data_IF_381128806616
#
_entry.id   IF_381128806616
#
_cell.length_a   1.000
_cell.length_b   1.000
_cell.length_c   1.000
_cell.angle_alpha   90.00
_cell.angle_beta   90.00
_cell.angle_gamma   90.00
#
_symmetry.space_group_name_H-M   'P 1'
#
loop_
_entity.id
_entity.type
_entity.pdbx_description
1 polymer ?
#
# COMPACT_ATOMS: atom_id res chain seq x y z
N UNK A 1 -46.98 9.73 2.52
CA UNK A 1 -46.04 10.12 1.88
C UNK A 1 -45.76 12.00 2.36
N UNK A 2 -44.25 11.85 3.14
CA UNK A 2 -44.06 12.93 3.89
C UNK A 2 -42.82 13.27 2.60
N UNK A 3 -42.47 14.09 1.79
CA UNK A 3 -41.21 14.70 1.42
C UNK A 3 -40.33 15.12 2.76
N UNK A 4 -39.41 14.10 3.38
CA UNK A 4 -37.76 15.26 4.16
C UNK A 4 -37.63 15.40 2.86
N UNK A 5 -37.91 17.04 3.39
CA UNK A 5 -37.08 17.97 2.45
C UNK A 5 -35.72 17.80 2.90
N UNK A 6 -34.45 18.10 2.03
CA UNK A 6 -33.06 17.95 2.01
C UNK A 6 -32.61 18.87 2.47
N UNK A 7 -32.70 18.99 4.38
CA UNK A 7 -31.47 19.85 4.95
C UNK A 7 -30.84 19.43 5.10
N UNK A 8 -29.84 20.16 3.80
CA UNK A 8 -28.20 19.99 4.05
C UNK A 8 -27.47 20.56 5.21
N UNK A 9 -26.92 19.84 5.18
CA UNK A 9 -25.88 20.22 6.70
C UNK A 9 -25.90 21.65 6.46
N UNK A 10 -26.77 22.66 7.94
CA UNK A 10 -26.65 23.99 7.44
C UNK A 10 -24.77 24.53 7.97
N UNK A 11 -24.81 25.64 7.62
CA UNK A 11 -23.80 26.18 8.09
C UNK A 11 -22.47 26.56 9.26
N UNK A 12 -23.94 26.46 10.18
CA UNK A 12 -23.55 26.06 11.65
C UNK A 12 -22.97 24.93 12.05
N UNK A 13 -23.29 24.09 11.50
CA UNK A 13 -22.05 22.59 11.61
C UNK A 13 -21.07 22.66 11.36
N UNK A 14 -20.67 23.26 10.57
CA UNK A 14 -19.27 23.71 10.05
C UNK A 14 -18.19 25.23 10.72
N UNK A 15 -19.17 25.80 11.69
CA UNK A 15 -18.79 27.09 12.77
C UNK A 15 -18.35 26.19 14.09
N UNK A 16 -18.77 24.67 14.18
CA UNK A 16 -18.74 24.50 15.98
C UNK A 16 -17.55 24.26 15.87
N UNK A 17 -16.80 24.33 17.34
CA UNK A 17 -15.49 24.51 17.65
C UNK A 17 -14.73 23.03 17.20
N UNK A 18 -15.30 22.29 17.45
CA UNK A 18 -14.80 20.72 17.36
C UNK A 18 -14.42 20.66 16.21
N UNK A 19 -14.61 21.31 14.61
CA UNK A 19 -14.46 21.57 13.50
C UNK A 19 -12.75 21.85 13.44
N UNK A 20 -12.30 22.93 13.76
CA UNK A 20 -10.88 23.32 13.61
C UNK A 20 -10.26 22.87 14.44
N UNK A 21 -10.40 22.27 15.48
CA UNK A 21 -10.02 21.17 16.56
C UNK A 21 -9.69 19.71 15.62
N UNK A 22 -10.86 19.56 15.73
CA UNK A 22 -10.52 17.45 14.63
C UNK A 22 -9.57 18.53 13.25
N UNK A 23 -9.64 19.41 12.68
CA UNK A 23 -8.88 19.89 11.72
C UNK A 23 -7.28 19.99 12.32
N UNK A 24 -7.71 20.60 13.08
CA UNK A 24 -5.92 20.79 13.66
C UNK A 24 -4.95 19.61 13.76
N UNK A 25 -5.53 18.28 14.69
CA UNK A 25 -5.28 17.21 15.16
C UNK A 25 -4.68 16.29 13.94
N UNK A 26 -5.56 16.21 12.41
CA UNK A 26 -4.81 15.60 11.97
C UNK A 26 -3.89 16.60 10.54
N UNK A 27 -4.26 18.12 10.47
CA UNK A 27 -2.96 18.88 9.76
C UNK A 27 -1.69 18.78 10.48
N UNK A 28 -1.13 18.85 11.61
CA UNK A 28 -0.05 18.55 12.28
C UNK A 28 0.76 17.08 11.71
N UNK A 29 0.27 15.81 12.07
CA UNK A 29 0.26 15.21 11.52
C UNK A 29 0.90 14.66 9.90
N UNK A 30 0.07 15.39 9.17
CA UNK A 30 0.07 15.75 7.49
C UNK A 30 1.11 16.58 7.27
N UNK A 31 1.65 17.63 8.11
CA UNK A 31 2.86 18.26 7.64
C UNK A 31 3.90 17.54 7.98
N UNK A 32 3.76 16.80 9.30
CA UNK A 32 5.65 15.83 9.73
C UNK A 32 5.28 14.87 8.43
N UNK A 33 4.21 14.32 7.81
CA UNK A 33 4.43 13.43 7.22
C UNK A 33 5.11 13.92 5.94
N UNK A 34 4.58 15.02 5.72
CA UNK A 34 4.47 15.26 3.82
C UNK A 34 6.73 15.58 4.24
N UNK A 35 6.33 15.93 5.94
CA UNK A 35 8.29 16.67 5.71
C UNK A 35 9.09 15.29 5.75
N UNK A 36 8.71 14.43 6.00
CA UNK A 36 9.22 13.32 6.18
C UNK A 36 9.43 12.50 5.11
N UNK A 37 8.70 12.37 3.95
CA UNK A 37 8.13 11.47 2.93
C UNK A 37 9.14 12.41 1.81
N UNK A 38 9.36 13.64 1.66
CA UNK A 38 10.56 14.80 0.98
C UNK A 38 11.48 14.36 1.10
N UNK A 39 11.80 14.45 2.93
CA UNK A 39 13.35 14.05 3.44
C UNK A 39 13.87 12.86 2.80
N UNK A 40 13.25 11.66 3.00
CA UNK A 40 13.51 10.48 2.96
C UNK A 40 13.35 9.59 1.21
N UNK A 41 12.41 10.74 0.58
CA UNK A 41 12.81 9.70 -1.09
C UNK A 41 13.91 9.83 -1.73
N UNK A 42 15.29 10.07 -0.87
CA UNK A 42 16.57 10.33 -1.42
C UNK A 42 17.27 8.94 -0.99
N UNK A 43 16.95 7.75 -0.76
CA UNK A 43 17.43 6.45 -0.14
C UNK A 43 17.42 5.60 -1.76
N UNK A 44 18.33 5.59 -2.24
CA UNK A 44 18.50 4.53 -3.38
C UNK A 44 17.29 2.80 -3.17
N UNK A 45 16.71 2.80 -3.86
CA UNK A 45 15.99 1.48 -4.00
C UNK A 45 16.67 0.12 -4.78
N UNK A 46 16.60 -0.72 -4.16
CA UNK A 46 17.35 -1.71 -5.00
C UNK A 46 16.13 -2.49 -6.18
N UNK A 47 16.23 -2.35 -7.11
CA UNK A 47 15.05 -3.03 -8.16
C UNK A 47 14.78 -4.08 -7.87
N UNK A 48 16.36 -5.05 -7.32
CA UNK A 48 16.12 -6.50 -7.31
C UNK A 48 14.97 -7.02 -6.10
N UNK A 49 15.16 -6.14 -5.14
CA UNK A 49 14.42 -6.43 -4.19
C UNK A 49 12.66 -6.63 -4.54
N UNK A 50 11.97 -5.70 -5.31
CA UNK A 50 10.74 -5.69 -5.81
C UNK A 50 10.10 -7.22 -6.73
N UNK A 51 11.20 -7.78 -7.02
CA UNK A 51 10.79 -9.07 -8.29
C UNK A 51 11.55 -10.66 -7.63
N UNK A 52 12.38 -10.05 -7.22
CA UNK A 52 13.57 -11.47 -6.96
C UNK A 52 13.06 -11.59 -5.71
N UNK A 53 12.28 -13.13 -5.75
CA UNK A 53 11.99 -13.62 -4.19
C UNK A 53 12.99 -13.77 -3.10
N UNK A 54 12.47 -13.57 -1.79
CA UNK A 54 13.46 -13.87 -0.81
C UNK A 54 14.60 -15.18 0.00
N UNK A 55 13.63 -16.34 -1.59
CA UNK A 55 14.37 -17.46 -1.11
C UNK A 55 15.30 -17.97 -2.67
N UNK A 56 16.72 -18.53 -1.65
CA UNK A 56 17.71 -18.75 -3.04
C UNK A 56 17.53 -19.11 -4.37
N UNK A 57 16.95 -20.58 -4.26
CA UNK A 57 16.29 -21.05 -5.23
C UNK A 57 14.85 -21.16 -5.61
N UNK A 58 14.11 -20.13 -4.99
CA UNK A 58 12.60 -20.18 -6.03
C UNK A 58 12.88 -18.96 -7.32
N UNK A 59 11.87 -19.45 -8.27
CA UNK A 59 12.30 -18.87 -9.48
C UNK A 59 11.43 -17.84 -9.10
N UNK A 60 11.83 -16.41 -9.93
CA UNK A 60 11.47 -14.98 -9.69
C UNK A 60 9.92 -15.75 -10.53
N UNK A 61 9.48 -16.44 -11.33
CA UNK A 61 8.15 -16.62 -12.15
C UNK A 61 6.72 -17.21 -10.76
N UNK A 62 7.41 -17.78 -9.44
CA UNK A 62 6.37 -17.68 -8.41
C UNK A 62 5.84 -16.69 -7.72
N UNK A 63 6.84 -15.67 -7.45
CA UNK A 63 6.19 -14.54 -7.37
C UNK A 63 5.24 -13.59 -8.27
N UNK A 64 5.97 -13.95 -9.67
CA UNK A 64 5.11 -13.37 -10.52
C UNK A 64 3.57 -13.98 -10.48
N UNK A 65 3.66 -15.33 -10.53
CA UNK A 65 2.22 -16.13 -10.51
C UNK A 65 1.32 -15.90 -9.29
N UNK A 66 1.84 -15.53 -8.22
CA UNK A 66 1.23 -15.17 -7.01
C UNK A 66 0.71 -14.21 -7.40
N UNK A 67 1.60 -12.78 -7.56
CA UNK A 67 0.98 -11.69 -7.85
C UNK A 67 -0.06 -11.34 -8.63
N UNK A 68 0.02 -11.83 -9.45
CA UNK A 68 -1.37 -11.99 -11.01
C UNK A 68 -2.47 -12.59 -10.19
N UNK A 69 -2.21 -13.58 -9.43
CA UNK A 69 -3.63 -14.31 -9.17
C UNK A 69 -4.20 -13.57 -8.02
N UNK A 70 -3.11 -13.09 -7.21
CA UNK A 70 -3.85 -12.08 -6.24
C UNK A 70 -4.90 -11.01 -6.54
N UNK A 71 -4.23 -10.36 -7.99
CA UNK A 71 -4.38 -9.04 -8.55
C UNK A 71 -5.99 -9.44 -9.17
N UNK A 72 -6.00 -10.78 -9.67
CA UNK A 72 -7.07 -11.39 -10.34
C UNK A 72 -8.27 -12.00 -9.30
N UNK A 73 -7.61 -12.12 -8.11
CA UNK A 73 -8.93 -12.70 -7.46
C UNK A 73 -9.48 -10.97 -6.64
N UNK A 74 -8.73 -10.25 -6.34
CA UNK A 74 -8.73 -9.31 -5.91
C UNK A 74 -9.87 -8.26 -7.01
N UNK A 75 -9.72 -8.58 -8.12
CA UNK A 75 -10.02 -7.63 -9.12
C UNK A 75 -11.84 -8.72 -9.17
N UNK A 76 -11.88 -9.78 -9.25
CA UNK A 76 -13.25 -10.54 -9.17
C UNK A 76 -14.02 -9.83 -8.31
N UNK A 77 -13.41 -9.99 -7.14
CA UNK A 77 -14.23 -9.78 -5.41
C UNK A 77 -14.75 -8.49 -5.54
N UNK A 78 -13.81 -7.17 -6.00
CA UNK A 78 -14.29 -5.73 -6.31
C UNK A 78 -15.25 -5.69 -7.32
N UNK A 79 -15.25 -6.26 -8.24
CA UNK A 79 -16.15 -6.93 -9.57
C UNK A 79 -17.70 -6.86 -8.54
N UNK A 80 -17.76 -7.69 -8.24
CA UNK A 80 -18.70 -8.58 -7.44
C UNK A 80 -19.07 -7.41 -6.27
N UNK A 81 -18.45 -6.78 -5.42
CA UNK A 81 -18.82 -5.72 -4.88
C UNK A 81 -19.51 -4.38 -5.70
N UNK A 82 -19.08 -4.12 -6.46
CA UNK A 82 -19.83 -2.72 -7.44
C UNK A 82 -20.92 -2.94 -8.27
N UNK A 83 -20.86 -4.53 -8.31
CA UNK A 83 -22.13 -4.87 -9.08
C UNK A 83 -23.21 -5.25 -8.27
N UNK A 84 -23.28 -5.27 -6.52
CA UNK A 84 -24.05 -5.26 -5.44
C UNK A 84 -24.37 -3.78 -5.34
N UNK A 85 -23.46 -2.95 -4.79
CA UNK A 85 -23.55 -2.04 -3.92
C UNK A 85 -22.95 -0.40 -5.01
N UNK A 86 -22.73 -1.01 -5.94
CA UNK A 86 -22.40 0.10 -6.96
C UNK A 86 -21.03 0.98 -6.60
N UNK A 87 -21.50 2.47 -6.77
CA UNK A 87 -19.63 3.18 -6.45
C UNK A 87 -20.31 3.58 -5.06
N UNK A 88 -21.36 3.50 -4.75
CA UNK A 88 -21.77 3.58 -3.09
C UNK A 88 -20.53 3.07 -2.13
N UNK A 89 -20.07 1.60 -2.60
CA UNK A 89 -18.96 0.83 -1.79
C UNK A 89 -17.62 1.43 -1.41
N UNK A 90 -17.57 2.75 -2.54
CA UNK A 90 -16.19 3.67 -2.03
C UNK A 90 -16.71 4.52 -1.02
N UNK A 91 -17.78 4.46 -0.26
CA UNK A 91 -17.80 5.65 0.69
C UNK A 91 -17.39 5.02 1.72
N UNK A 92 -17.03 3.92 1.86
CA UNK A 92 -16.14 2.90 2.73
C UNK A 92 -14.56 2.98 2.50
N UNK A 93 -14.11 3.08 3.70
CA UNK A 93 -12.94 3.07 4.29
C UNK A 93 -12.12 1.84 3.34
N UNK A 94 -12.85 0.48 3.99
CA UNK A 94 -12.12 -0.73 3.64
C UNK A 94 -12.42 -0.70 2.02
N UNK A 95 -12.94 -0.13 1.25
CA UNK A 95 -13.36 -0.01 -0.85
C UNK A 95 -11.97 0.20 -0.92
N UNK A 96 -11.18 1.60 0.04
CA UNK A 96 -9.94 2.50 -0.80
C UNK A 96 -9.21 1.86 -0.07
N UNK A 97 -8.94 0.87 0.70
CA UNK A 97 -7.96 0.17 1.52
C UNK A 97 -7.58 -1.19 0.49
N UNK A 98 -8.64 -1.88 -0.02
CA UNK A 98 -8.86 -3.34 -0.66
C UNK A 98 -8.11 -2.89 -2.01
N UNK A 99 -8.60 -1.57 -2.81
CA UNK A 99 -8.57 -1.03 -4.08
C UNK A 99 -7.00 -0.66 -3.70
N UNK A 100 -6.46 -0.14 -2.91
CA UNK A 100 -4.91 -0.26 -3.13
C UNK A 100 -4.57 -1.12 -2.61
N UNK A 101 -4.76 -2.21 -2.27
CA UNK A 101 -4.00 -3.48 -2.37
C UNK A 101 -4.04 -3.89 -4.08
N UNK A 102 -5.44 -4.15 -3.96
CA UNK A 102 -5.33 -4.57 -5.77
C UNK A 102 -4.28 -3.76 -6.52
N UNK A 103 -3.71 -2.35 -6.12
CA UNK A 103 -3.56 -1.85 -6.88
C UNK A 103 -2.24 -1.88 -7.07
N UNK A 104 -1.59 -2.46 -5.36
CA UNK A 104 0.14 -2.70 -5.32
C UNK A 104 -0.10 -4.08 -6.15
N UNK A 105 -0.56 -5.35 -6.07
CA UNK A 105 -0.48 -6.19 -6.82
C UNK A 105 -0.76 -6.10 -8.76
N UNK A 106 -1.24 -5.39 -8.79
CA UNK A 106 -1.31 -4.94 -10.13
C UNK A 106 0.01 -4.26 -10.99
N UNK A 107 0.67 -3.44 -10.22
CA UNK A 107 2.22 -3.04 -10.02
C UNK A 107 2.68 -3.96 -9.85
N UNK A 108 2.89 -4.93 -8.93
CA UNK A 108 3.58 -6.12 -9.35
C UNK A 108 4.04 -6.75 -9.55
N UNK A 109 2.86 -7.00 -9.76
CA UNK A 109 2.63 -8.32 -11.19
C UNK A 109 3.23 -7.75 -12.72
N UNK A 110 3.40 -6.51 -13.07
CA UNK A 110 4.03 -5.68 -14.23
C UNK A 110 5.68 -5.78 -13.77
N UNK A 111 5.98 -5.18 -12.64
CA UNK A 111 7.57 -4.97 -12.00
C UNK A 111 8.13 -6.61 -12.27
N UNK A 112 7.22 -7.71 -11.72
CA UNK A 112 7.68 -8.81 -11.63
C UNK A 112 8.23 -9.15 -13.10
N UNK A 113 6.85 -9.26 -13.59
CA UNK A 113 6.83 -9.87 -15.34
C UNK A 113 8.06 -8.96 -15.93
N UNK A 114 8.26 -8.03 -15.43
CA UNK A 114 9.77 -7.27 -16.27
C UNK A 114 10.65 -7.71 -15.68
N UNK A 115 10.99 -7.83 -14.45
CA UNK A 115 12.09 -8.41 -13.99
C UNK A 115 12.31 -10.02 -14.75
N UNK A 116 11.42 -11.04 -14.54
CA UNK A 116 11.36 -12.01 -14.95
C UNK A 116 11.98 -12.20 -16.73
N UNK A 117 11.05 -11.19 -17.16
CA UNK A 117 11.53 -10.93 -18.57
C UNK A 117 13.00 -10.11 -19.17
N UNK A 118 13.57 -10.03 -18.12
CA UNK A 118 14.79 -9.49 -17.87
C UNK A 118 16.14 -10.38 -17.10
N UNK A 119 15.78 -11.15 -16.74
CA UNK A 119 16.08 -12.51 -16.01
C UNK A 119 16.61 -13.50 -17.38
N UNK A 120 15.58 -13.83 -18.43
CA UNK A 120 15.20 -14.29 -19.09
C UNK A 120 16.22 -14.27 -20.02
N UNK A 121 16.51 -13.07 -20.70
CA UNK A 121 17.06 -12.95 -21.55
C UNK A 121 18.77 -12.33 -21.18
N UNK A 122 18.89 -12.47 -20.05
CA UNK A 122 20.38 -12.39 -19.54
C UNK A 122 21.06 -14.25 -20.06
N UNK A 123 22.10 -14.57 -20.71
CA UNK A 123 23.32 -15.57 -20.90
C UNK A 123 23.23 -16.61 -19.45
N UNK A 124 22.73 -17.40 -19.21
CA UNK A 124 23.00 -17.97 -17.87
C UNK A 124 24.38 -18.62 -17.73
N UNK A 125 25.33 -17.91 -16.21
CA UNK A 125 26.57 -18.19 -16.34
C UNK A 125 26.95 -19.52 -15.99
N UNK A 126 27.88 -20.50 -16.31
CA UNK A 126 27.38 -21.76 -15.83
C UNK A 126 27.77 -21.59 -14.22
N UNK A 127 27.38 -23.14 -13.54
CA UNK A 127 27.04 -22.90 -12.09
C UNK A 127 28.88 -22.32 -11.33
N UNK A 128 28.63 -21.72 -10.28
CA UNK A 128 29.37 -21.72 -9.95
C UNK A 128 29.54 -20.21 -8.96
N UNK A 129 29.14 -18.84 -9.90
CA UNK A 129 29.33 -17.64 -9.43
C UNK A 129 27.65 -16.74 -9.40
N UNK A 130 27.15 -17.41 -8.81
CA UNK A 130 25.63 -16.91 -8.59
C UNK A 130 25.73 -15.72 -7.32
N UNK A 131 26.74 -16.01 -6.64
CA UNK A 131 26.98 -14.96 -5.59
C UNK A 131 27.37 -13.69 -5.81
N UNK A 132 28.63 -13.67 -6.56
CA UNK A 132 29.63 -12.81 -7.06
C UNK A 132 28.77 -12.18 -8.46
N UNK A 133 28.23 -12.54 -9.36
CA UNK A 133 28.04 -11.96 -10.29
C UNK A 133 27.04 -10.83 -10.22
N UNK A 134 26.02 -10.81 -9.43
CA UNK A 134 24.75 -10.20 -8.44
C UNK A 134 25.77 -8.84 -8.26
N UNK A 135 26.52 -9.06 -7.55
CA UNK A 135 27.14 -7.79 -6.69
C UNK A 135 27.94 -7.00 -8.09
N UNK A 136 28.50 -7.50 -8.73
CA UNK A 136 30.11 -7.16 -9.92
C UNK A 136 29.18 -6.49 -11.18
N UNK A 137 27.89 -6.95 -11.65
CA UNK A 137 27.18 -6.03 -12.01
C UNK A 137 26.70 -4.58 -12.37
N UNK A 138 26.97 -3.97 -11.14
CA UNK A 138 26.36 -2.49 -10.60
C UNK A 138 27.58 -1.32 -10.29
N UNK A 139 28.59 -2.17 -10.52
CA UNK A 139 29.35 -0.97 -10.45
C UNK A 139 30.61 -0.63 -11.70
N UNK A 140 30.78 -1.77 -12.38
CA UNK A 140 31.51 -1.98 -13.89
C UNK A 140 30.37 -1.12 -14.96
N UNK A 141 30.31 0.79 -15.15
CA UNK A 141 30.08 0.90 -16.44
C UNK A 141 30.66 1.88 -16.85
N UNK A 142 31.76 2.01 -16.88
CA UNK A 142 32.84 3.46 -17.06
C UNK A 142 34.27 2.70 -18.13
N UNK A 143 34.05 2.44 -18.84
CA UNK A 143 34.60 2.15 -19.98
C UNK A 143 34.46 2.55 -21.57
N UNK A 144 34.42 3.82 -22.41
CA UNK A 144 34.30 3.97 -23.28
C UNK A 144 35.38 3.47 -24.48
N UNK A 145 34.94 3.49 -25.71
CA UNK A 145 35.65 3.24 -27.00
C UNK A 145 35.16 3.59 -28.11
N UNK A 146 35.63 5.05 -28.50
CA UNK A 146 35.19 5.17 -29.75
C UNK A 146 34.76 4.69 -31.39
N UNK A 147 34.27 5.58 -32.25
CA UNK A 147 33.66 6.78 -32.69
C UNK A 147 33.12 7.12 -33.94
N UNK A 148 31.48 7.30 -33.89
CA UNK A 148 30.89 7.63 -35.28
C UNK A 148 29.51 7.41 -35.11
N UNK A 149 28.57 7.64 -33.92
CA UNK A 149 27.36 7.11 -33.74
C UNK A 149 26.64 8.60 -33.30
N UNK A 150 27.13 9.64 -33.24
CA UNK A 150 26.48 10.91 -32.25
C UNK A 150 25.31 10.83 -32.15
N UNK A 151 23.98 11.20 -33.06
CA UNK A 151 22.48 11.66 -32.92
C UNK A 151 22.12 10.22 -32.80
N UNK A 152 22.27 9.40 -33.21
CA UNK A 152 21.67 8.20 -32.72
C UNK A 152 21.45 7.10 -31.48
N UNK A 153 22.89 7.29 -31.00
CA UNK A 153 23.15 6.82 -30.06
C UNK A 153 23.13 7.89 -28.58
N UNK A 154 22.90 9.38 -29.09
CA UNK A 154 22.27 10.30 -28.39
C UNK A 154 20.78 10.96 -27.91
N UNK A 155 19.94 10.13 -28.92
CA UNK A 155 18.90 9.61 -28.73
C UNK A 155 18.24 8.35 -28.24
N UNK A 156 19.44 7.38 -28.65
CA UNK A 156 19.05 6.10 -27.85
C UNK A 156 19.64 5.95 -26.25
N UNK A 157 20.24 7.00 -25.63
CA UNK A 157 21.01 7.64 -24.79
C UNK A 157 19.63 8.01 -24.07
N UNK A 158 18.99 8.65 -24.57
CA UNK A 158 18.06 10.29 -24.04
C UNK A 158 16.73 9.11 -23.81
N UNK A 159 16.52 8.15 -24.81
CA UNK A 159 15.48 7.49 -24.56
C UNK A 159 15.59 6.27 -23.41
N UNK A 160 17.04 5.68 -23.23
CA UNK A 160 17.09 4.89 -22.29
C UNK A 160 17.38 5.78 -20.88
N UNK A 161 17.83 6.46 -21.01
CA UNK A 161 17.50 7.68 -19.43
C UNK A 161 16.03 8.16 -19.24
N UNK A 162 15.48 8.31 -20.47
CA UNK A 162 13.46 8.48 -19.55
C UNK A 162 13.05 6.91 -19.35
N UNK A 163 13.78 6.10 -20.10
CA UNK A 163 12.87 4.62 -19.56
C UNK A 163 12.97 4.42 -18.26
N UNK A 164 14.23 4.38 -18.32
CA UNK A 164 14.87 4.28 -16.46
C UNK A 164 14.35 5.05 -15.66
N UNK A 165 14.20 6.07 -15.46
CA UNK A 165 13.46 7.33 -15.18
C UNK A 165 11.93 7.25 -14.91
N UNK A 166 11.25 6.52 -15.76
CA UNK A 166 9.84 6.20 -15.72
C UNK A 166 9.83 4.92 -14.74
N UNK A 167 10.91 3.98 -14.96
CA UNK A 167 10.63 2.36 -14.28
C UNK A 167 10.75 3.05 -13.04
N UNK A 168 12.03 3.46 -12.33
CA UNK A 168 12.17 4.13 -11.71
C UNK A 168 10.92 4.53 -10.69
N UNK A 169 10.27 5.79 -11.00
CA UNK A 169 8.72 5.95 -10.08
C UNK A 169 7.99 5.23 -10.39
N UNK A 170 8.27 4.25 -11.02
CA UNK A 170 7.09 3.03 -10.86
C UNK A 170 7.35 1.92 -10.00
N UNK A 171 8.95 2.15 -9.56
CA UNK A 171 9.15 0.96 -8.49
C UNK A 171 9.54 1.70 -7.27
N UNK A 172 9.12 2.90 -7.20
CA UNK A 172 9.37 4.06 -5.94
C UNK A 172 7.67 3.94 -5.81
N UNK A 173 6.58 4.34 -6.46
CA UNK A 173 5.01 4.03 -6.73
C UNK A 173 4.47 3.19 -5.83
N UNK A 174 5.72 1.69 -6.60
CA UNK A 174 5.16 0.36 -5.66
C UNK A 174 5.29 0.12 -4.35
N UNK A 175 6.60 0.85 -3.48
CA UNK A 175 7.05 0.36 -2.80
C UNK A 175 6.59 1.40 -0.94
N UNK A 176 5.60 2.91 -1.70
CA UNK A 176 4.88 4.09 -1.52
C UNK A 176 3.49 3.18 -1.25
N UNK A 177 3.10 2.19 -2.09
CA UNK A 177 1.25 1.93 -2.00
C UNK A 177 1.60 0.61 -1.04
N UNK A 178 2.61 -0.36 -1.14
CA UNK A 178 3.32 -0.85 -0.05
C UNK A 178 3.37 -1.15 1.19
N UNK A 179 3.79 0.25 1.79
CA UNK A 179 4.03 0.53 3.13
C UNK A 179 2.86 1.13 3.81
N UNK A 180 1.87 2.09 2.50
CA UNK A 180 0.31 2.07 2.87
C UNK A 180 -0.39 0.84 3.41
N UNK A 181 -0.27 0.23 2.09
CA UNK A 181 -1.19 -0.90 2.71
C UNK A 181 -0.87 -1.59 3.99
N UNK A 182 0.40 -1.73 4.22
CA UNK A 182 0.65 -2.60 5.69
C UNK A 182 0.16 -2.07 6.65
N UNK A 183 0.12 -1.23 7.00
CA UNK A 183 -0.49 -0.40 7.98
C UNK A 183 -2.45 -0.03 8.19
N UNK A 184 -3.02 0.16 6.85
CA UNK A 184 -4.02 0.10 6.38
C UNK A 184 -4.67 -1.12 6.33
N UNK A 185 -4.45 -2.24 6.20
CA UNK A 185 -4.97 -3.55 6.04
C UNK A 185 -4.73 -4.12 8.02
N UNK A 186 -4.26 -4.20 8.39
CA UNK A 186 -4.17 -3.87 9.95
C UNK A 186 -5.38 -2.95 10.45
N UNK A 187 -5.33 -1.95 10.24
CA UNK A 187 -6.31 -1.12 10.21
C UNK A 187 -7.51 -1.40 10.35
N UNK A 188 -7.94 -2.31 9.25
CA UNK A 188 -9.19 -2.46 8.55
C UNK A 188 -9.59 -3.73 9.27
N UNK A 189 -9.01 -4.60 9.12
CA UNK A 189 -9.18 -6.14 9.66
C UNK A 189 -9.48 -5.66 10.92
N UNK A 190 -8.25 -5.24 11.96
CA UNK A 190 -8.74 -5.27 13.21
C UNK A 190 -9.83 -4.33 13.57
N UNK A 191 -10.43 -2.59 12.95
CA UNK A 191 -11.58 -2.55 12.92
C UNK A 191 -12.80 -3.31 13.12
N UNK A 192 -12.74 -4.05 12.18
CA UNK A 192 -13.88 -5.00 11.52
C UNK A 192 -13.77 -6.28 12.27
N UNK A 193 -12.71 -7.02 12.67
CA UNK A 193 -12.75 -8.23 13.56
C UNK A 193 -13.12 -8.04 15.08
N UNK A 194 -12.22 -6.88 15.39
CA UNK A 194 -12.50 -6.67 16.90
C UNK A 194 -13.18 -5.49 17.52
N UNK A 195 -14.06 -4.54 16.15
CA UNK A 195 -14.73 -3.49 16.95
C UNK A 195 -16.29 -3.81 15.90
N UNK A 196 -16.09 -4.20 14.78
CA UNK A 196 -17.42 -3.40 14.12
C UNK A 196 -18.47 -5.34 14.14
N UNK A 197 -17.57 -6.37 14.41
CA UNK A 197 -18.39 -7.49 14.68
C UNK A 197 -18.72 -8.01 15.84
N UNK A 198 -17.88 -7.66 16.92
CA UNK A 198 -18.45 -7.59 18.11
C UNK A 198 -19.17 -6.86 18.94
N UNK A 199 -18.96 -5.67 18.55
CA UNK A 199 -19.74 -4.86 19.52
C UNK A 199 -21.07 -3.98 18.22
N UNK A 200 -21.50 -4.05 16.73
CA UNK A 200 -21.74 -3.58 15.88
C UNK A 200 -23.42 -4.04 15.16
N UNK A 201 -23.10 -5.47 15.68
CA UNK A 201 -23.68 -6.52 14.94
C UNK A 201 -24.68 -7.01 15.47
N UNK A 202 -26.05 -6.07 15.09
CA UNK A 202 -27.33 -5.92 15.39
C UNK A 202 -27.88 -7.07 14.44
N UNK A 203 -29.70 -7.13 14.50
CA UNK A 203 -30.27 -8.15 13.95
C UNK A 203 -30.68 -8.10 12.07
N UNK A 204 -29.57 -6.66 12.07
CA UNK A 204 -29.62 -5.98 10.52
C UNK A 204 -28.13 -6.28 9.82
N UNK A 205 -27.37 -6.37 10.80
CA UNK A 205 -26.03 -6.62 9.99
C UNK A 205 -25.34 -8.21 10.43
N UNK A 206 -25.33 -8.43 9.40
CA UNK A 206 -25.06 -9.90 9.09
C UNK A 206 -23.50 -9.76 8.28
N UNK A 207 -22.45 -10.57 9.06
CA UNK A 207 -21.13 -10.84 8.19
C UNK A 207 -21.65 -11.71 7.16
N UNK A 208 -21.55 -11.65 5.86
CA UNK A 208 -21.52 -12.27 5.09
C UNK A 208 -20.12 -12.69 4.34
N UNK A 209 -20.21 -13.68 3.80
CA UNK A 209 -18.48 -14.02 2.96
C UNK A 209 -17.80 -13.08 2.06
N UNK A 210 -18.53 -12.04 1.42
CA UNK A 210 -17.88 -11.54 0.25
C UNK A 210 -17.57 -10.58 1.24
N UNK A 211 -18.01 -9.86 2.54
CA UNK A 211 -17.63 -8.76 3.39
C UNK A 211 -16.11 -9.35 4.18
N UNK A 212 -16.38 -11.12 4.62
CA UNK A 212 -15.38 -11.88 5.34
C UNK A 212 -14.16 -11.59 4.84
N UNK A 213 -14.40 -11.62 3.53
CA UNK A 213 -12.83 -11.87 2.29
C UNK A 213 -12.55 -10.90 2.28
N UNK A 214 -13.18 -9.49 2.08
CA UNK A 214 -12.88 -8.50 2.15
C UNK A 214 -11.82 -7.68 3.23
N UNK A 215 -12.73 -8.53 4.31
CA UNK A 215 -11.67 -7.57 5.63
C UNK A 215 -10.84 -8.67 5.87
N UNK A 216 -10.45 -10.10 5.31
CA UNK A 216 -9.51 -10.90 5.73
C UNK A 216 -8.44 -11.01 4.96
N UNK A 217 -8.74 -11.07 3.23
CA UNK A 217 -8.08 -11.79 2.20
C UNK A 217 -7.42 -10.56 1.46
N UNK A 218 -7.31 -9.18 2.42
CA UNK A 218 -6.23 -8.09 2.31
C UNK A 218 -5.01 -8.00 3.10
N UNK A 219 -5.27 -8.65 4.03
CA UNK A 219 -3.77 -8.99 4.84
C UNK A 219 -3.28 -10.18 4.48
N UNK A 220 -4.02 -11.67 4.44
CA UNK A 220 -3.93 -12.68 4.06
C UNK A 220 -2.61 -12.21 3.13
N UNK A 221 -3.25 -11.89 1.49
CA UNK A 221 -2.27 -11.38 0.74
C UNK A 221 -1.20 -11.06 0.69
N UNK A 222 -1.13 -9.54 1.30
CA UNK A 222 -0.27 -8.76 1.45
C UNK A 222 1.02 -9.21 2.77
N UNK A 223 0.41 -10.21 3.34
CA UNK A 223 1.23 -10.94 4.08
C UNK A 223 2.34 -11.95 3.60
N UNK A 224 1.50 -12.69 2.41
CA UNK A 224 2.09 -14.09 1.70
C UNK A 224 2.73 -13.46 0.96
N UNK A 225 2.44 -12.03 0.12
CA UNK A 225 3.66 -11.52 -0.25
C UNK A 225 4.58 -11.17 -0.34
N UNK A 226 4.70 -10.40 1.20
CA UNK A 226 5.54 -10.22 1.91
C UNK A 226 6.24 -11.34 2.92
N UNK A 227 5.91 -12.63 2.54
CA UNK A 227 6.93 -13.80 2.75
C UNK A 227 8.08 -14.32 1.82
N UNK A 228 7.22 -13.92 0.58
CA UNK A 228 8.12 -14.39 -0.73
C UNK A 228 9.04 -12.90 -1.18
N UNK A 229 9.23 -12.21 -0.96
CA UNK A 229 9.43 -10.13 -1.65
C UNK A 229 10.38 -10.56 -0.40
N UNK A 230 11.64 -9.22 -0.73
CA UNK A 230 12.44 -8.77 0.06
C UNK A 230 12.12 -7.29 0.27
N UNK A 231 10.86 -6.90 0.28
CA UNK A 231 10.84 -5.15 0.46
C UNK A 231 11.21 -4.53 1.49
N UNK A 232 11.78 -3.81 1.53
CA UNK A 232 12.60 -3.08 2.76
C UNK A 232 11.41 -1.74 3.48
N UNK A 233 11.08 -2.49 5.08
CA UNK A 233 9.95 -1.95 5.73
C UNK A 233 10.68 -1.30 7.08
N UNK A 234 10.79 0.18 6.69
CA UNK A 234 11.66 0.76 7.42
C UNK A 234 9.95 1.99 8.19
N UNK A 235 10.62 2.11 9.32
CA UNK A 235 9.39 2.82 10.02
C UNK A 235 9.15 4.26 9.46
N UNK A 236 10.22 4.86 9.47
CA UNK A 236 9.81 6.62 8.54
C UNK A 236 8.93 6.31 7.39
N UNK A 237 8.36 5.24 6.93
CA UNK A 237 7.40 5.24 5.69
C UNK A 237 6.10 5.15 6.32
N UNK A 238 5.63 4.68 7.74
CA UNK A 238 4.18 4.97 8.48
C UNK A 238 3.48 6.60 7.93
N UNK A 239 4.62 7.53 7.11
CA UNK A 239 4.01 8.66 6.70
C UNK A 239 3.03 8.54 5.45
N UNK A 240 3.34 7.37 4.49
CA UNK A 240 2.67 6.98 3.44
C UNK A 240 0.89 6.78 4.18
N UNK A 241 1.22 5.78 4.92
CA UNK A 241 -0.14 5.46 5.51
C UNK A 241 -0.96 6.21 6.18
N UNK A 242 -0.26 7.58 7.19
CA UNK A 242 -0.81 8.88 7.67
C UNK A 242 -1.62 9.34 6.48
N UNK A 243 -0.47 9.93 5.48
CA UNK A 243 -1.44 10.46 4.36
C UNK A 243 -2.51 9.90 3.61
N UNK A 244 -2.81 8.69 3.23
CA UNK A 244 -3.88 8.10 2.65
C UNK A 244 -5.00 8.36 3.77
N UNK A 245 -4.65 7.87 4.91
CA UNK A 245 -5.81 7.90 5.89
C UNK A 245 -6.37 9.61 6.20
N UNK A 246 -5.50 10.40 6.51
CA UNK A 246 -5.83 12.06 5.74
C UNK A 246 -6.49 12.06 4.77
N UNK A 247 -6.27 11.73 3.49
CA UNK A 247 -6.76 11.72 2.61
C UNK A 247 -8.50 11.14 2.37
N UNK A 248 -8.55 10.30 2.94
CA UNK A 248 -9.65 9.29 2.99
C UNK A 248 -10.69 10.67 3.93
N UNK A 249 -10.09 11.02 5.46
CA UNK A 249 -11.00 12.11 5.82
C UNK A 249 -11.18 13.30 5.47
N UNK A 250 -10.59 13.97 4.42
CA UNK A 250 -10.50 14.65 3.67
C UNK A 250 -11.18 14.49 2.61
N UNK A 251 -11.89 13.62 2.01
CA UNK A 251 -12.81 13.27 1.03
C UNK A 251 -13.68 12.96 1.99
N UNK A 252 -14.33 12.64 3.03
CA UNK A 252 -15.60 12.47 3.78
C UNK A 252 -15.97 13.92 3.88
N UNK A 253 -15.11 14.80 4.62
CA UNK A 253 -15.64 15.98 4.77
C UNK A 253 -16.19 16.95 3.97
N UNK A 254 -15.54 16.44 2.49
CA UNK A 254 -16.01 17.29 1.15
C UNK A 254 -17.08 16.96 0.75
N UNK A 255 -17.24 15.30 1.23
CA UNK A 255 -18.65 14.81 0.70
C UNK A 255 -19.68 15.52 1.81
N UNK A 256 -19.36 15.23 3.20
CA UNK A 256 -20.48 15.93 3.93
C UNK A 256 -20.69 17.73 3.22
N UNK A 257 -19.60 18.24 2.98
CA UNK A 257 -19.86 20.01 2.62
C UNK A 257 -20.46 20.38 1.51
N UNK A 258 -20.65 19.12 0.81
CA UNK A 258 -21.41 19.26 -0.47
C UNK A 258 -23.27 18.61 -0.37
N UNK A 259 -23.35 17.97 0.66
CA UNK A 259 -24.35 18.02 1.17
C UNK A 259 -24.72 16.30 1.45
N UNK A 260 -23.87 15.81 2.07
CA UNK A 260 -23.83 14.37 2.42
C UNK A 260 -24.48 14.44 4.04
N UNK A 261 -25.42 14.10 4.46
CA UNK A 261 -25.59 13.81 5.73
C UNK A 261 -25.50 12.75 6.69
N UNK A 262 -25.01 11.69 6.10
CA UNK A 262 -24.99 10.40 7.12
C UNK A 262 -23.40 10.43 6.65
N UNK A 263 -22.54 10.03 8.39
CA UNK A 263 -21.47 9.80 8.63
C UNK A 263 -21.21 7.97 7.96
N UNK A 264 -19.94 7.58 7.49
CA UNK A 264 -19.90 6.36 7.28
C UNK A 264 -19.57 5.44 8.73
N UNK A 265 -18.92 6.30 9.30
CA UNK A 265 -18.22 5.65 10.90
C UNK A 265 -18.46 6.93 12.02
N UNK A 266 -19.37 6.38 12.66
CA UNK A 266 -19.98 7.63 14.06
C UNK A 266 -18.10 8.17 14.60
N UNK A 267 -17.45 7.30 14.37
CA UNK A 267 -15.99 8.30 14.78
C UNK A 267 -15.72 9.62 13.86
N UNK A 268 -15.97 9.77 12.77
CA UNK A 268 -15.97 10.84 11.88
C UNK A 268 -16.74 11.92 12.35
N UNK A 269 -18.08 11.69 12.81
CA UNK A 269 -19.27 12.64 13.39
C UNK A 269 -18.33 13.99 14.15
N UNK A 270 -18.71 15.16 13.49
CA UNK A 270 -18.10 16.52 13.74
C UNK A 270 -18.75 17.10 14.83
N UNK A 271 -20.09 16.73 14.92
CA UNK A 271 -21.53 17.03 15.76
C UNK A 271 -21.24 16.57 17.03
N UNK A 272 -20.41 15.44 17.65
CA UNK A 272 -19.87 15.27 18.73
C UNK A 272 -19.41 15.86 20.16
N UNK A 273 -19.42 16.28 21.00
CA UNK A 273 -18.15 16.97 21.84
C UNK A 273 -17.22 16.07 22.14
N UNK A 274 -17.12 14.60 21.78
CA UNK A 274 -16.39 13.64 21.99
C UNK A 274 -15.39 13.38 20.21
N UNK A 275 -15.83 14.21 19.33
CA UNK A 275 -15.00 14.29 17.68
C UNK A 275 -13.69 14.57 18.04
N UNK A 276 -13.15 15.47 18.60
CA UNK A 276 -11.61 15.80 18.95
C UNK A 276 -10.80 14.58 19.28
N UNK A 277 -11.00 13.81 20.83
CA UNK A 277 -10.85 11.94 21.47
C UNK A 277 -11.12 11.19 19.87
N UNK A 278 -11.88 11.27 19.32
CA UNK A 278 -12.08 10.08 18.31
C UNK A 278 -11.10 10.47 17.32
N UNK A 279 -10.85 11.09 16.90
CA UNK A 279 -9.62 12.38 15.45
C UNK A 279 -8.25 11.61 16.06
N UNK A 280 -8.39 12.25 17.30
CA UNK A 280 -7.09 11.88 17.99
C UNK A 280 -6.77 10.22 18.08
N UNK A 281 -8.12 9.81 18.72
CA UNK A 281 -7.63 8.22 18.47
C UNK A 281 -7.20 7.25 17.63
N UNK A 282 -8.02 8.01 16.18
CA UNK A 282 -7.67 7.66 14.93
C UNK A 282 -6.19 7.88 14.61
N UNK A 283 -5.63 9.17 15.06
CA UNK A 283 -4.29 9.50 14.24
C UNK A 283 -3.67 8.77 15.28
N UNK A 284 -3.07 8.54 16.49
CA UNK A 284 -2.44 7.42 17.41
C UNK A 284 -2.56 5.83 17.03
N UNK A 285 -3.90 5.24 16.43
CA UNK A 285 -3.76 3.87 16.01
C UNK A 285 -2.94 3.45 15.20
N UNK A 286 -2.93 4.28 13.96
CA UNK A 286 -2.05 4.19 12.95
C UNK A 286 -0.34 3.85 13.40
N UNK A 287 0.00 3.89 14.65
CA UNK A 287 1.21 3.85 15.21
C UNK A 287 1.30 1.89 15.49
N UNK A 288 0.33 1.80 16.20
CA UNK A 288 0.06 0.43 16.62
C UNK A 288 -0.19 -0.46 15.48
N UNK A 289 -1.00 -0.22 14.13
CA UNK A 289 -1.21 -0.97 13.48
C UNK A 289 -0.09 -0.85 12.31
N UNK A 290 0.99 -0.03 11.71
CA UNK A 290 2.11 -0.10 11.05
C UNK A 290 2.79 -0.68 12.00
N UNK A 291 2.98 -0.82 13.62
CA UNK A 291 3.69 -1.65 14.40
C UNK A 291 3.68 -2.88 14.20
N UNK A 292 2.41 -3.09 14.37
CA UNK A 292 2.59 -4.77 14.52
C UNK A 292 2.62 -5.21 13.25
N UNK A 293 2.66 -4.60 11.71
CA UNK A 293 2.84 -5.47 10.58
C UNK A 293 4.17 -5.26 10.71
N UNK A 294 4.96 -4.10 10.95
CA UNK A 294 6.67 -4.26 11.02
C UNK A 294 7.16 -5.30 12.19
N UNK A 295 6.53 -5.55 13.09
CA UNK A 295 7.02 -6.98 13.82
C UNK A 295 6.60 -8.09 12.84
N UNK A 296 5.18 -8.22 12.27
CA UNK A 296 5.08 -9.12 11.71
C UNK A 296 6.32 -9.68 10.34
N UNK A 297 7.11 -8.40 9.53
CA UNK A 297 8.17 -8.39 8.83
C UNK A 297 9.36 -8.94 9.60
N UNK A 298 9.81 -7.91 10.31
CA UNK A 298 10.87 -8.96 11.73
C UNK A 298 10.44 -10.02 11.94
N UNK A 299 9.74 -10.53 12.37
CA UNK A 299 9.19 -12.35 12.90
C UNK A 299 9.99 -12.86 11.71
N UNK A 300 9.02 -12.81 10.39
CA UNK A 300 9.17 -13.41 9.31
C UNK A 300 11.09 -13.92 9.05
N UNK A 301 11.56 -12.39 9.07
CA UNK A 301 13.10 -12.32 8.50
C UNK A 301 14.19 -13.03 9.80
N UNK A 302 13.97 -13.13 11.25
CA UNK A 302 14.03 -13.36 12.41
C UNK A 302 13.79 -15.22 12.51
N UNK A 303 12.94 -15.96 12.15
CA UNK A 303 12.38 -16.85 11.86
C UNK A 303 12.86 -17.73 10.96
N UNK A 304 12.39 -17.46 9.35
CA UNK A 304 13.07 -17.73 8.59
C UNK A 304 14.16 -18.47 8.35
N UNK A 305 15.32 -16.90 8.83
CA UNK A 305 17.08 -16.93 8.72
C UNK A 305 17.01 -17.94 9.29
N UNK A 306 16.65 -18.43 10.64
CA UNK A 306 17.02 -19.90 11.51
C UNK A 306 16.38 -21.15 11.45
N UNK A 307 15.26 -21.23 10.45
CA UNK A 307 14.94 -22.82 10.15
C UNK A 307 15.40 -23.36 8.91
N UNK A 308 15.46 -21.86 7.77
CA UNK A 308 16.09 -22.04 6.16
C UNK A 308 17.34 -21.40 6.65
N UNK A 309 18.46 -21.75 6.86
CA UNK A 309 19.95 -20.83 7.11
C UNK A 309 20.05 -20.94 5.40
N UNK A 310 19.90 -21.84 4.69
CA UNK A 310 21.04 -22.33 3.31
C UNK A 310 19.82 -22.34 2.41
N UNK A 311 18.17 -21.73 2.55
CA UNK A 311 17.29 -21.18 1.70
C UNK A 311 16.90 -19.89 2.07
N UNK A 312 16.55 -19.16 2.59
CA UNK A 312 16.00 -17.99 2.91
C UNK A 312 17.29 -16.70 3.01
N UNK A 313 17.13 -15.70 2.01
CA UNK A 313 17.93 -14.82 1.90
C UNK A 313 17.70 -14.11 2.88
N UNK A 314 18.50 -13.43 3.90
CA UNK A 314 17.62 -12.45 4.99
C UNK A 314 17.92 -11.18 3.99
N UNK A 315 17.32 -10.01 3.97
CA UNK A 315 17.39 -8.54 3.74
C UNK A 315 17.77 -7.70 4.85
N UNK A 316 18.60 -7.30 4.69
CA UNK A 316 19.41 -6.39 5.81
C UNK A 316 18.65 -4.73 6.16
#
# INVERSE_FOLDING_TARGET
MAKSNGVGVGWEYWLQWQVPVCALIFVVPTLVAVILVNRVNREPLNSGDLWIPCWRNLNPLWLLFYRAFAFTFMALLLYQILALDGAFAFYFYTQWTFTLVMIYFALGTIISARGCWMYSRKPLPKNGEKDEFLKKDWEENGSETSVTEGTIKLQSRYNQEEFDQRVWVWEYLMQAIYQTCAGAVILTDIVFWCIIVPFLTDENFHVNLLMGCMHTLNAVFLLLDSTLNSLPFPWYRLAYFVLWSVLYVVFQWVLHACGSTWWPYSFLELSTPWAPLWYFGLALVHIPCYGLYALLIKAKSSFFSRIFPHAFVRSN
#
